data_IF_431721833061
#
_entry.id   IF_431721833061
#
_cell.length_a   1.000
_cell.length_b   1.000
_cell.length_c   1.000
_cell.angle_alpha   90.00
_cell.angle_beta   90.00
_cell.angle_gamma   90.00
#
_symmetry.space_group_name_H-M   'P 1'
#
loop_
_entity.id
_entity.type
_entity.pdbx_description
1 polymer ?
#
# COMPACT_ATOMS: atom_id res chain seq x y z
N UNK A 1 -17.33 -1.22 -28.03
CA UNK A 1 -16.10 -2.04 -27.63
C UNK A 1 -17.03 -3.38 -26.89
N UNK A 2 -17.99 -4.08 -26.93
CA UNK A 2 -17.89 -5.54 -26.11
C UNK A 2 -16.79 -6.29 -25.94
N UNK A 3 -16.61 -6.57 -24.87
CA UNK A 3 -15.79 -7.62 -24.30
C UNK A 3 -16.76 -8.52 -24.88
N UNK A 4 -15.51 -10.00 -25.39
CA UNK A 4 -16.20 -11.22 -25.46
C UNK A 4 -16.18 -12.00 -24.06
N UNK A 5 -16.82 -13.13 -24.34
CA UNK A 5 -17.03 -13.73 -22.89
C UNK A 5 -15.24 -14.21 -22.43
N UNK A 6 -14.54 -14.76 -23.11
CA UNK A 6 -13.63 -14.97 -23.28
C UNK A 6 -12.37 -13.90 -22.51
N UNK A 7 -12.42 -12.96 -22.69
CA UNK A 7 -11.75 -11.96 -22.23
C UNK A 7 -12.06 -11.41 -20.93
N UNK A 8 -13.55 -11.64 -20.47
CA UNK A 8 -13.98 -11.47 -19.24
C UNK A 8 -13.58 -12.72 -17.82
N UNK A 9 -13.99 -14.08 -18.70
CA UNK A 9 -13.33 -15.64 -18.20
C UNK A 9 -11.86 -15.32 -17.58
N UNK A 10 -11.11 -14.79 -18.71
CA UNK A 10 -9.87 -14.67 -18.51
C UNK A 10 -9.35 -13.92 -17.13
N UNK A 11 -10.04 -12.67 -17.60
CA UNK A 11 -9.89 -11.62 -16.56
C UNK A 11 -10.14 -12.11 -14.63
N UNK A 12 -11.21 -12.44 -14.66
CA UNK A 12 -11.51 -13.03 -13.35
C UNK A 12 -11.02 -14.51 -13.09
N UNK A 13 -10.57 -15.03 -13.78
CA UNK A 13 -9.24 -16.40 -13.50
C UNK A 13 -7.64 -15.72 -12.88
N UNK A 14 -7.60 -14.63 -13.68
CA UNK A 14 -6.25 -13.54 -13.06
C UNK A 14 -6.84 -13.41 -11.80
N UNK A 15 -7.76 -12.64 -11.40
CA UNK A 15 -8.23 -11.77 -10.40
C UNK A 15 -8.64 -12.49 -9.17
N UNK A 16 -9.53 -13.61 -9.78
CA UNK A 16 -10.21 -13.94 -8.34
C UNK A 16 -9.83 -15.28 -7.86
N UNK A 17 -8.78 -16.24 -8.88
CA UNK A 17 -7.66 -17.63 -9.02
C UNK A 17 -6.63 -17.33 -8.67
N UNK A 18 -6.34 -16.00 -8.61
CA UNK A 18 -4.96 -15.57 -8.47
C UNK A 18 -4.16 -15.92 -9.31
N UNK A 19 -4.29 -17.02 -10.26
CA UNK A 19 -3.19 -17.62 -11.14
C UNK A 19 -1.96 -16.85 -11.87
N UNK A 20 -0.76 -17.31 -11.16
CA UNK A 20 0.55 -16.88 -11.04
C UNK A 20 0.68 -15.64 -12.78
N UNK A 21 0.95 -14.43 -12.44
CA UNK A 21 1.59 -14.01 -14.32
C UNK A 21 3.03 -13.94 -14.21
N UNK A 22 3.37 -14.56 -14.70
CA UNK A 22 4.99 -14.80 -15.51
C UNK A 22 5.30 -13.76 -16.01
N UNK A 23 6.65 -12.84 -15.81
CA UNK A 23 7.12 -12.04 -16.65
C UNK A 23 6.62 -12.07 -18.52
N UNK A 24 7.09 -11.26 -19.24
CA UNK A 24 7.23 -11.47 -20.30
C UNK A 24 8.28 -11.19 -21.05
N UNK A 25 8.11 -12.50 -22.14
CA UNK A 25 10.17 -12.51 -22.81
C UNK A 25 10.12 -11.24 -23.75
N UNK A 26 8.75 -10.86 -24.09
CA UNK A 26 9.42 -9.30 -25.24
C UNK A 26 8.72 -8.02 -24.62
N UNK A 27 9.52 -8.39 -23.34
CA UNK A 27 9.45 -6.36 -22.91
C UNK A 27 7.67 -5.75 -22.72
N UNK A 28 6.55 -6.68 -22.53
CA UNK A 28 5.34 -6.02 -22.38
C UNK A 28 5.10 -5.92 -24.01
N UNK A 29 5.48 -6.23 -25.01
CA UNK A 29 4.99 -5.50 -26.51
C UNK A 29 4.58 -6.60 -27.19
N UNK A 30 3.98 -8.13 -26.30
CA UNK A 30 3.37 -8.90 -27.43
C UNK A 30 2.23 -8.31 -28.09
N UNK A 31 1.19 -7.60 -27.55
CA UNK A 31 -0.03 -7.08 -28.27
C UNK A 31 -0.33 -5.39 -28.54
N UNK A 32 1.46 -4.76 -28.61
CA UNK A 32 1.75 -3.76 -29.06
C UNK A 32 0.94 -2.94 -30.66
N UNK A 33 0.91 -4.08 -31.55
CA UNK A 33 0.30 -3.86 -32.36
C UNK A 33 -0.41 -4.78 -33.09
N UNK A 34 -1.55 -4.36 -33.00
CA UNK A 34 -2.91 -5.04 -33.40
C UNK A 34 -2.94 -5.84 -34.66
N UNK A 35 -1.88 -5.62 -35.45
CA UNK A 35 -2.00 -6.35 -36.73
C UNK A 35 -0.96 -7.65 -36.74
N UNK A 36 -0.13 -7.45 -35.47
CA UNK A 36 1.17 -8.17 -35.30
C UNK A 36 1.29 -8.85 -34.29
N UNK A 37 0.63 -9.68 -34.04
CA UNK A 37 0.56 -10.10 -32.21
C UNK A 37 1.67 -11.17 -32.50
N UNK A 38 2.68 -10.51 -31.47
CA UNK A 38 4.23 -11.12 -31.13
C UNK A 38 3.96 -12.74 -30.33
N UNK A 39 2.75 -13.04 -29.77
CA UNK A 39 2.79 -14.11 -28.60
C UNK A 39 1.27 -14.27 -28.34
N UNK A 40 0.54 -14.79 -28.29
CA UNK A 40 -0.77 -15.07 -28.29
C UNK A 40 -1.07 -15.17 -26.65
N UNK A 41 -0.42 -16.68 -25.90
CA UNK A 41 -0.47 -16.81 -25.11
C UNK A 41 0.06 -15.93 -23.82
N UNK A 42 0.97 -15.12 -24.26
CA UNK A 42 1.29 -14.31 -23.16
C UNK A 42 0.49 -13.38 -22.39
N UNK A 43 0.34 -13.93 -21.28
CA UNK A 43 -1.09 -14.06 -20.15
C UNK A 43 -0.78 -12.77 -19.73
N UNK A 44 0.45 -12.31 -19.43
CA UNK A 44 0.67 -10.90 -18.90
C UNK A 44 0.65 -9.82 -19.55
N UNK A 45 0.38 -10.18 -21.16
CA UNK A 45 0.43 -8.92 -22.13
C UNK A 45 -1.37 -9.18 -22.42
N UNK A 46 -1.90 -10.03 -22.25
CA UNK A 46 -3.15 -9.92 -22.34
C UNK A 46 -4.08 -9.11 -21.32
N UNK A 47 -3.48 -9.41 -20.12
CA UNK A 47 -3.75 -9.30 -18.63
C UNK A 47 -3.76 -7.14 -19.17
N UNK A 48 -2.72 -6.95 -19.61
CA UNK A 48 -2.28 -5.34 -19.42
C UNK A 48 -3.49 -5.11 -20.67
N UNK A 49 -3.92 -5.99 -21.49
CA UNK A 49 -5.33 -5.65 -22.44
C UNK A 49 -6.67 -5.00 -21.68
N UNK A 50 -6.74 -5.99 -20.71
CA UNK A 50 -7.95 -6.09 -19.92
C UNK A 50 -7.62 -4.88 -19.06
N UNK A 51 -6.51 -4.37 -18.24
CA UNK A 51 -6.54 -3.02 -17.38
C UNK A 51 -6.45 -1.81 -18.34
N UNK A 52 -5.99 -2.00 -20.01
CA UNK A 52 -6.03 -0.82 -20.39
C UNK A 52 -7.58 -0.30 -21.06
N UNK A 53 -8.67 -1.44 -21.48
CA UNK A 53 -9.94 -1.62 -21.05
C UNK A 53 -10.97 -1.11 -20.05
N UNK A 54 -10.39 -1.11 -18.89
CA UNK A 54 -10.65 -0.55 -17.30
C UNK A 54 -11.59 -1.41 -16.57
N UNK A 55 -10.85 -2.64 -17.06
CA UNK A 55 -12.04 -4.10 -16.69
C UNK A 55 -11.99 -4.11 -14.94
N UNK A 56 -11.01 -3.32 -14.13
CA UNK A 56 -11.09 -3.43 -12.85
C UNK A 56 -12.30 -2.83 -12.49
N UNK A 57 -12.15 -1.22 -13.14
CA UNK A 57 -13.61 -0.67 -12.26
C UNK A 57 -15.23 -0.84 -12.93
N UNK A 58 -14.95 -1.86 -14.25
CA UNK A 58 -16.36 -2.71 -14.19
C UNK A 58 -16.60 -3.85 -13.58
N UNK A 59 -15.91 -4.52 -12.40
CA UNK A 59 -15.98 -5.14 -11.56
C UNK A 59 -16.66 -4.64 -10.29
N UNK A 60 -17.17 -3.72 -10.48
CA UNK A 60 -18.57 -3.02 -9.82
C UNK A 60 -18.85 -4.12 -9.21
N UNK A 61 -19.00 -4.77 -8.28
CA UNK A 61 -19.99 -5.05 -7.03
C UNK A 61 -18.83 -5.37 -5.47
N UNK A 62 -18.16 -4.51 -5.38
CA UNK A 62 -17.58 -4.16 -4.38
C UNK A 62 -18.26 -3.30 -3.19
N UNK A 63 -18.85 -3.38 -2.35
CA UNK A 63 -19.73 -2.25 -1.74
C UNK A 63 -18.71 -1.54 -0.93
N UNK A 64 -18.38 -0.11 -0.92
CA UNK A 64 -17.69 0.52 -0.34
C UNK A 64 -17.55 0.05 1.17
N UNK A 65 -18.50 -0.32 2.16
CA UNK A 65 -18.84 -1.03 3.68
C UNK A 65 -17.45 -1.86 3.44
N UNK A 66 -17.90 -2.75 2.63
CA UNK A 66 -17.28 -4.06 2.89
C UNK A 66 -15.51 -3.90 2.38
N UNK A 67 -15.10 -2.74 1.58
CA UNK A 67 -13.83 -2.41 1.58
C UNK A 67 -13.09 -1.74 2.82
N UNK A 68 -14.14 -1.11 3.07
CA UNK A 68 -13.52 -0.09 4.25
C UNK A 68 -13.57 -1.18 5.59
N UNK A 69 -14.27 -2.32 5.72
CA UNK A 69 -14.12 -3.34 6.82
C UNK A 69 -13.11 -3.43 6.45
N UNK A 70 -12.68 -4.28 5.47
CA UNK A 70 -11.60 -5.65 5.06
C UNK A 70 -10.21 -4.45 4.96
N UNK A 71 -10.15 -3.26 5.07
CA UNK A 71 -8.99 -2.31 4.94
C UNK A 71 -9.00 -2.08 6.77
N UNK A 72 -10.17 -2.00 7.15
CA UNK A 72 -9.81 -1.56 8.76
C UNK A 72 -9.38 -2.46 10.10
N UNK A 73 -10.01 -3.90 9.05
CA UNK A 73 -9.09 -5.34 9.59
C UNK A 73 -7.92 -5.43 9.66
N UNK A 74 -7.77 -5.34 8.46
CA UNK A 74 -6.11 -5.52 7.81
C UNK A 74 -5.19 -4.02 8.47
N UNK A 75 -5.50 -3.43 8.89
CA UNK A 75 -4.87 -2.22 9.61
C UNK A 75 -4.45 -2.69 10.99
N UNK A 76 -5.64 -2.45 11.47
CA UNK A 76 -5.90 -3.73 13.09
C UNK A 76 -5.25 -4.46 13.25
N UNK A 77 -5.20 -5.79 12.11
CA UNK A 77 -4.19 -6.79 12.18
C UNK A 77 -2.60 -6.25 12.19
N UNK A 78 -1.91 -5.54 10.94
CA UNK A 78 -0.93 -4.41 10.91
C UNK A 78 -0.23 -4.24 12.26
N UNK A 79 -1.70 -3.43 13.17
CA UNK A 79 -0.85 -2.29 14.33
C UNK A 79 -1.42 -3.27 15.28
N UNK A 80 -1.66 -4.67 15.82
CA UNK A 80 -1.68 -5.25 16.47
C UNK A 80 -0.55 -6.43 16.74
N UNK A 81 0.31 -6.34 15.35
CA UNK A 81 1.49 -6.91 15.13
C UNK A 81 2.70 -6.41 15.31
N UNK A 82 2.00 -5.09 15.39
CA UNK A 82 3.57 -3.87 15.03
C UNK A 82 4.04 -3.60 16.95
N UNK A 83 2.56 -3.42 17.43
CA UNK A 83 2.69 -3.19 18.85
C UNK A 83 2.94 -4.43 20.22
N UNK A 84 2.56 -5.59 19.69
CA UNK A 84 2.41 -6.62 20.40
C UNK A 84 3.12 -8.01 20.00
N UNK A 85 3.89 -7.70 18.90
CA UNK A 85 4.80 -9.20 18.45
C UNK A 85 6.18 -7.93 18.32
N UNK A 86 7.19 -9.32 17.51
CA UNK A 86 8.75 -9.13 17.53
C UNK A 86 8.70 -10.02 15.85
N UNK A 87 9.77 -9.59 15.09
CA UNK A 87 10.15 -9.85 13.98
C UNK A 87 11.00 -10.81 14.39
N UNK A 88 11.31 -11.82 13.40
CA UNK A 88 12.85 -13.03 13.44
C UNK A 88 13.78 -12.05 13.45
N UNK A 89 14.54 -12.27 14.48
CA UNK A 89 16.29 -11.79 14.14
C UNK A 89 17.01 -11.96 13.31
N UNK A 90 17.21 -10.89 12.39
CA UNK A 90 17.91 -11.09 11.04
C UNK A 90 17.17 -11.42 9.60
N UNK A 91 16.04 -10.77 10.37
CA UNK A 91 14.99 -11.14 8.45
C UNK A 91 15.02 -10.25 7.51
N UNK A 92 15.43 -10.57 6.25
CA UNK A 92 15.97 -9.89 5.55
C UNK A 92 14.67 -9.13 4.55
N UNK A 93 14.51 -8.13 3.68
CA UNK A 93 13.58 -7.61 2.98
C UNK A 93 13.37 -8.46 2.27
N UNK A 94 14.48 -9.46 1.43
CA UNK A 94 13.70 -10.58 0.69
C UNK A 94 13.04 -12.16 1.14
N UNK A 95 13.35 -12.04 2.38
CA UNK A 95 12.72 -13.09 3.40
C UNK A 95 11.53 -12.71 3.67
N UNK A 96 10.89 -11.39 3.61
CA UNK A 96 9.77 -10.90 3.51
C UNK A 96 8.92 -10.81 2.59
N UNK A 97 9.50 -10.28 1.73
CA UNK A 97 8.80 -10.52 0.55
C UNK A 97 8.79 -11.85 -0.63
N UNK A 98 9.82 -12.10 -0.12
CA UNK A 98 9.77 -13.66 -0.94
C UNK A 98 8.78 -15.32 -0.13
N UNK A 99 8.65 -14.98 0.99
CA UNK A 99 7.40 -15.44 1.82
C UNK A 99 6.06 -15.22 1.68
N UNK A 100 5.27 -16.17 1.88
CA UNK A 100 3.76 -16.04 1.87
C UNK A 100 3.39 -15.44 2.93
N UNK A 101 3.76 -15.46 4.15
CA UNK A 101 3.91 -15.21 5.26
C UNK A 101 5.20 -15.33 6.74
N UNK A 102 4.72 -13.98 7.23
CA UNK A 102 6.05 -13.86 7.98
C UNK A 102 5.77 -14.56 9.49
N UNK A 103 7.03 -14.87 9.76
CA UNK A 103 6.83 -15.43 11.39
C UNK A 103 7.42 -14.51 12.39
N UNK A 104 5.58 -13.75 13.24
CA UNK A 104 6.28 -13.12 13.78
C UNK A 104 6.08 -14.04 15.72
N UNK A 105 6.79 -13.17 16.73
CA UNK A 105 6.92 -13.79 18.00
C UNK A 105 6.56 -13.00 18.56
N UNK A 106 5.04 -13.22 19.76
CA UNK A 106 4.53 -12.44 20.91
C UNK A 106 5.74 -11.73 21.51
N UNK A 107 5.67 -10.46 22.12
CA UNK A 107 6.66 -9.40 22.42
C UNK A 107 6.42 -10.17 24.38
N UNK A 108 7.06 -10.39 24.76
CA UNK A 108 7.26 -10.49 26.26
C UNK A 108 6.96 -8.84 26.99
N UNK A 109 5.63 -9.04 27.65
CA UNK A 109 5.39 -7.94 28.54
C UNK A 109 6.22 -7.01 29.30
N UNK A 110 7.43 -7.55 29.70
CA UNK A 110 8.57 -7.13 30.73
C UNK A 110 9.40 -6.23 29.40
N UNK A 111 9.53 -6.56 28.17
CA UNK A 111 10.46 -5.90 27.17
C UNK A 111 9.88 -5.01 26.63
N UNK A 112 10.72 -3.66 27.28
CA UNK A 112 10.54 -2.44 26.36
C UNK A 112 11.66 -2.06 25.07
N UNK A 113 11.01 -1.43 24.23
CA UNK A 113 11.70 -1.60 22.42
C UNK A 113 11.84 -0.28 22.78
N UNK A 114 13.47 -0.66 22.03
CA UNK A 114 14.10 0.31 22.08
C UNK A 114 13.74 0.95 20.28
N UNK A 115 14.09 2.82 20.10
CA UNK A 115 14.28 3.06 18.67
C UNK A 115 14.04 1.94 17.52
N UNK A 116 15.22 1.75 17.47
CA UNK A 116 15.72 0.29 16.44
C UNK A 116 14.68 -1.02 16.39
N UNK A 117 14.72 -1.26 17.78
CA UNK A 117 13.07 -2.32 17.97
C UNK A 117 11.79 -2.01 17.05
N UNK A 118 11.65 -0.50 17.36
CA UNK A 118 10.51 0.22 16.74
C UNK A 118 10.01 0.18 14.97
N UNK A 119 11.58 0.80 14.82
CA UNK A 119 11.74 1.16 13.49
C UNK A 119 11.89 -0.32 12.83
N UNK A 120 12.30 -1.14 13.15
CA UNK A 120 12.83 -2.80 12.43
C UNK A 120 11.26 -2.92 12.22
N UNK A 121 10.47 -3.22 13.15
CA UNK A 121 9.36 -4.33 13.25
C UNK A 121 8.38 -3.60 12.73
N UNK A 122 8.33 -2.03 12.63
CA UNK A 122 7.45 -1.39 11.80
C UNK A 122 7.43 -1.44 10.48
N UNK A 123 9.02 -1.70 9.94
CA UNK A 123 9.39 -1.72 8.32
C UNK A 123 8.85 -3.14 8.06
N UNK A 124 9.04 -4.20 8.90
CA UNK A 124 8.31 -5.54 8.55
C UNK A 124 6.98 -5.73 8.39
N UNK A 125 6.48 -5.09 9.33
CA UNK A 125 5.12 -5.86 9.54
C UNK A 125 4.14 -4.44 8.49
N UNK A 126 4.76 -3.48 7.93
CA UNK A 126 4.18 -2.63 6.68
C UNK A 126 4.71 -3.26 5.40
N UNK A 127 5.57 -4.05 5.07
CA UNK A 127 5.87 -5.11 3.92
C UNK A 127 5.06 -6.21 4.31
N UNK A 128 4.52 -6.64 5.10
CA UNK A 128 3.68 -8.24 5.30
C UNK A 128 2.21 -7.13 4.86
N UNK A 129 1.97 -6.56 5.66
CA UNK A 129 0.82 -6.17 5.46
C UNK A 129 0.13 -5.39 3.41
N UNK A 130 1.46 -4.62 3.58
CA UNK A 130 1.22 -4.49 1.90
C UNK A 130 1.25 -5.22 0.58
N UNK A 131 2.30 -6.17 1.06
CA UNK A 131 2.05 -8.05 0.15
C UNK A 131 0.72 -8.44 0.36
N UNK A 132 0.13 -8.21 1.57
CA UNK A 132 -1.25 -8.92 1.52
C UNK A 132 -2.14 -8.52 0.16
N UNK A 133 -1.83 -7.12 -0.40
CA UNK A 133 -3.05 -6.73 -0.49
C UNK A 133 -3.34 -7.35 -2.50
N UNK A 134 -4.51 -7.26 -2.56
CA UNK A 134 -4.74 -8.69 -3.38
C UNK A 134 -4.66 -8.13 -4.93
N UNK A 135 -4.11 -7.01 -4.98
CA UNK A 135 -3.80 -6.32 -5.83
C UNK A 135 -2.00 -6.28 -6.52
N UNK A 136 -1.28 -6.61 -5.14
CA UNK A 136 0.12 -6.96 -5.28
C UNK A 136 0.32 -8.42 -5.41
N UNK A 137 -0.35 -9.13 -5.19
CA UNK A 137 -0.75 -10.71 -5.70
C UNK A 137 -0.85 -10.68 -7.63
N UNK A 138 -1.52 -9.45 -7.82
CA UNK A 138 -1.17 -9.68 -9.33
C UNK A 138 -0.24 -9.13 -10.21
N UNK A 139 1.25 -8.70 -9.39
CA UNK A 139 2.28 -8.39 -9.83
C UNK A 139 3.32 -8.97 -10.42
N UNK A 140 3.80 -9.29 -11.07
CA UNK A 140 5.03 -10.11 -11.33
C UNK A 140 6.00 -10.19 -10.20
N UNK A 141 6.44 -11.32 -9.67
CA UNK A 141 7.72 -11.08 -8.99
C UNK A 141 8.86 -9.94 -8.85
N UNK A 142 9.47 -9.68 -9.67
CA UNK A 142 10.16 -8.41 -10.45
C UNK A 142 9.61 -7.02 -10.16
N UNK A 143 8.19 -7.10 -10.64
CA UNK A 143 7.22 -5.62 -10.08
C UNK A 143 6.76 -5.81 -8.52
N UNK A 144 6.67 -6.69 -8.30
CA UNK A 144 6.29 -7.11 -6.45
C UNK A 144 7.20 -6.33 -5.79
N UNK A 145 8.89 -6.77 -6.21
CA UNK A 145 9.73 -6.36 -5.24
C UNK A 145 10.71 -4.81 -5.71
N UNK A 146 10.38 -4.21 -6.62
CA UNK A 146 10.49 -2.99 -6.76
C UNK A 146 9.44 -2.09 -6.39
N UNK A 147 8.54 -2.41 -6.38
CA UNK A 147 7.15 -1.86 -5.78
C UNK A 147 6.94 -1.64 -4.44
N UNK A 148 7.35 -2.66 -3.83
CA UNK A 148 7.51 -2.26 -2.03
C UNK A 148 8.68 -1.73 -1.48
N UNK A 149 9.58 -2.12 -2.27
CA UNK A 149 10.85 -1.05 -2.05
C UNK A 149 10.25 0.34 -1.96
N UNK A 150 9.49 0.61 -3.33
CA UNK A 150 9.35 2.18 -3.33
C UNK A 150 8.00 3.14 -2.31
N UNK A 151 7.32 2.02 -1.74
CA UNK A 151 6.50 2.40 -1.06
C UNK A 151 6.43 2.40 0.55
N UNK A 152 7.12 0.83 1.32
CA UNK A 152 7.00 0.64 2.16
C UNK A 152 7.28 1.96 3.62
N UNK A 153 8.52 2.56 3.38
CA UNK A 153 8.67 3.46 4.43
C UNK A 153 7.79 4.92 4.38
N UNK A 154 7.22 5.21 2.84
CA UNK A 154 6.41 6.08 3.15
C UNK A 154 4.90 5.93 3.76
N UNK A 155 4.51 4.44 3.86
CA UNK A 155 3.43 3.91 4.66
C UNK A 155 3.38 3.92 5.78
N UNK A 156 4.97 3.44 6.27
CA UNK A 156 5.48 3.33 7.78
C UNK A 156 5.31 4.87 8.21
N UNK A 157 5.64 6.07 7.63
CA UNK A 157 5.43 7.08 8.28
C UNK A 157 3.96 8.00 8.47
N UNK A 158 3.60 7.42 6.85
CA UNK A 158 1.83 7.60 7.34
C UNK A 158 1.11 7.22 8.31
N UNK A 159 1.00 5.87 8.65
CA UNK A 159 0.61 5.63 9.53
C UNK A 159 0.73 5.55 10.53
N UNK A 160 2.04 5.69 11.59
CA UNK A 160 2.38 6.42 12.12
C UNK A 160 1.83 7.85 12.63
N UNK A 161 1.88 8.67 11.73
CA UNK A 161 1.56 9.84 11.60
C UNK A 161 -0.26 10.23 12.02
N UNK A 162 -0.70 9.19 11.15
CA UNK A 162 -2.16 8.89 11.66
C UNK A 162 -2.40 8.41 12.87
N UNK A 163 -2.19 7.60 13.38
CA UNK A 163 -2.05 7.42 14.76
C UNK A 163 -1.66 7.94 15.61
N UNK A 164 -0.56 8.91 15.73
CA UNK A 164 -0.54 9.78 16.58
C UNK A 164 -1.48 10.98 16.44
N UNK A 165 -2.15 11.72 15.69
CA UNK A 165 -2.93 12.66 15.31
C UNK A 165 -4.26 11.57 15.88
N UNK A 166 -4.85 10.09 15.75
CA UNK A 166 -5.96 9.66 16.45
C UNK A 166 -5.70 9.34 17.49
N UNK A 167 -4.65 9.49 18.24
CA UNK A 167 -4.21 9.29 19.94
C UNK A 167 -3.69 10.78 20.25
N UNK A 168 -4.39 11.96 19.86
CA UNK A 168 -4.17 13.17 19.99
C UNK A 168 -2.52 13.75 20.22
N UNK A 169 -1.87 13.23 19.67
CA UNK A 169 -0.39 13.64 20.06
C UNK A 169 -0.24 14.82 19.08
N UNK A 170 0.96 15.62 19.70
CA UNK A 170 1.44 16.93 18.72
C UNK A 170 2.75 16.80 17.54
N UNK A 171 3.27 15.66 18.08
CA UNK A 171 4.18 15.13 16.89
C UNK A 171 4.18 13.80 16.59
N UNK A 172 4.82 13.23 15.54
CA UNK A 172 4.69 11.67 15.16
C UNK A 172 5.71 11.08 16.45
N UNK A 173 5.11 9.88 17.03
CA UNK A 173 5.93 8.80 18.17
C UNK A 173 5.83 7.36 17.63
N UNK A 174 6.94 7.10 17.88
CA UNK A 174 6.23 5.39 17.98
C UNK A 174 5.45 4.99 19.67
N UNK A 175 5.13 3.66 19.86
CA UNK A 175 4.32 3.45 20.98
C UNK A 175 4.72 3.61 21.98
N UNK A 176 4.42 3.56 23.22
CA UNK A 176 5.27 4.20 24.69
C UNK A 176 5.65 5.28 24.45
N UNK A 177 5.68 6.03 23.29
CA UNK A 177 6.34 7.52 23.14
C UNK A 177 7.23 7.54 22.96
N UNK A 178 8.11 6.49 22.52
CA UNK A 178 9.63 6.40 21.51
C UNK A 178 9.72 7.52 20.92
N UNK A 179 10.68 8.01 20.35
CA UNK A 179 11.15 9.01 19.72
C UNK A 179 10.79 8.25 18.23
N UNK A 180 11.13 9.06 16.78
CA UNK A 180 11.13 8.49 15.54
C UNK A 180 12.61 8.75 15.10
N UNK A 181 13.13 9.72 15.82
CA UNK A 181 14.47 9.56 15.51
C UNK A 181 15.60 9.12 16.38
N UNK A 182 16.95 8.19 16.11
CA UNK A 182 17.70 7.68 17.43
C UNK A 182 18.55 8.85 17.77
N UNK A 183 19.23 8.38 18.93
CA UNK A 183 19.33 9.58 19.81
C UNK A 183 21.05 10.31 18.82
N UNK A 184 21.80 9.42 17.67
CA UNK A 184 22.55 10.25 17.05
C UNK A 184 22.34 11.15 16.11
N UNK A 185 20.79 11.47 16.02
CA UNK A 185 20.41 12.49 15.08
C UNK A 185 20.30 13.95 16.12
N UNK A 186 20.71 13.93 17.08
CA UNK A 186 20.25 14.68 17.89
C UNK A 186 21.70 16.14 17.81
N UNK A 187 22.58 15.03 17.47
CA UNK A 187 23.71 16.05 17.09
C UNK A 187 23.20 17.19 15.87
N UNK A 188 22.29 16.74 14.91
CA UNK A 188 22.33 17.52 13.66
C UNK A 188 20.82 18.11 13.96
N UNK A 189 19.60 17.81 14.59
CA UNK A 189 18.29 18.38 15.60
C UNK A 189 18.92 19.27 15.82
N UNK A 190 19.75 18.84 17.25
CA UNK A 190 20.11 20.79 18.04
C UNK A 190 20.59 21.47 17.38
N UNK A 191 20.93 21.63 15.79
CA UNK A 191 21.63 22.44 14.93
C UNK A 191 20.79 23.27 14.44
N UNK A 192 19.76 22.39 14.03
CA UNK A 192 18.32 22.53 13.42
C UNK A 192 17.07 22.24 13.68
N UNK A 193 16.75 22.59 15.10
CA UNK A 193 15.44 22.39 15.76
C UNK A 193 14.20 22.32 14.50
N UNK A 194 14.52 23.39 13.67
CA UNK A 194 12.94 23.70 12.85
C UNK A 194 12.47 22.70 11.77
N UNK A 195 14.12 22.25 11.66
CA UNK A 195 13.57 20.90 10.60
C UNK A 195 13.22 19.96 11.10
N UNK A 196 13.59 19.44 12.44
CA UNK A 196 13.25 18.34 13.11
C UNK A 196 11.65 18.46 13.69
N UNK A 197 11.29 19.29 14.02
CA UNK A 197 9.84 19.77 14.41
C UNK A 197 9.11 19.98 13.13
N UNK A 198 9.47 20.35 11.75
CA UNK A 198 9.05 19.88 10.40
C UNK A 198 8.31 18.85 10.13
N UNK A 199 9.28 17.76 9.95
CA UNK A 199 9.02 16.25 10.22
C UNK A 199 8.44 15.88 10.64
N UNK A 200 8.34 16.42 12.04
CA UNK A 200 7.44 15.80 12.69
C UNK A 200 6.05 15.73 13.17
N UNK A 201 6.15 17.00 12.73
CA UNK A 201 4.36 17.50 12.86
C UNK A 201 3.56 18.45 11.46
N UNK A 202 4.10 18.13 10.67
CA UNK A 202 3.97 18.93 9.39
C UNK A 202 2.91 17.91 8.91
N UNK A 203 2.82 16.43 8.78
CA UNK A 203 1.82 15.74 8.79
C UNK A 203 0.80 15.58 9.28
N UNK A 204 1.05 15.26 10.98
CA UNK A 204 -0.23 16.10 11.93
C UNK A 204 -0.81 16.92 11.94
N UNK A 205 -0.24 18.16 11.44
CA UNK A 205 -1.00 19.21 11.10
C UNK A 205 -1.55 19.54 10.00
N UNK A 206 -1.50 18.92 9.15
CA UNK A 206 -2.33 18.61 8.17
C UNK A 206 -3.29 17.77 8.21
N UNK A 207 -2.88 16.35 8.80
CA UNK A 207 -4.19 15.83 9.36
C UNK A 207 -5.36 16.43 10.20
N UNK A 208 -4.64 17.03 10.78
CA UNK A 208 -5.75 18.16 11.83
C UNK A 208 -6.39 18.83 11.19
N UNK A 209 -5.91 20.07 10.28
CA UNK A 209 -6.45 21.05 9.63
C UNK A 209 -7.76 20.30 8.67
N UNK A 210 -7.27 19.31 8.35
CA UNK A 210 -8.61 18.25 7.83
C UNK A 210 -9.42 17.70 8.31
N UNK A 211 -9.05 17.48 9.42
CA UNK A 211 -9.56 16.51 10.53
C UNK A 211 -10.10 14.96 9.90
N UNK A 212 -9.17 14.79 8.96
CA UNK A 212 -8.78 13.18 8.79
C UNK A 212 -9.63 12.29 9.58
N UNK A 213 -10.51 11.48 8.65
CA UNK A 213 -11.03 9.93 9.46
C UNK A 213 -10.52 9.11 9.54
N UNK A 214 -11.10 7.66 9.92
CA UNK A 214 -9.91 6.50 9.92
C UNK A 214 -10.23 6.43 8.40
N UNK A 215 -11.73 5.96 8.50
CA UNK A 215 -12.14 5.66 7.08
C UNK A 215 -11.21 6.57 5.77
N UNK A 216 -11.20 7.51 5.62
CA UNK A 216 -10.42 8.41 4.82
C UNK A 216 -9.00 8.07 4.78
N UNK A 217 -8.63 7.82 6.15
CA UNK A 217 -7.16 7.37 5.94
C UNK A 217 -6.53 5.71 5.16
N UNK A 218 -7.86 5.18 5.73
CA UNK A 218 -7.70 3.52 5.02
C UNK A 218 -7.65 3.76 3.72
N UNK A 219 -8.51 4.56 3.01
CA UNK A 219 -8.94 4.89 1.30
C UNK A 219 -7.28 5.57 0.85
N UNK A 220 -6.83 6.79 1.55
CA UNK A 220 -5.69 7.58 1.00
C UNK A 220 -4.80 6.63 0.98
N UNK A 221 -4.47 5.61 2.11
CA UNK A 221 -3.25 5.00 2.67
C UNK A 221 -3.32 4.00 1.01
N UNK A 222 -4.29 3.54 0.64
CA UNK A 222 -4.16 2.46 -0.52
C UNK A 222 -3.80 3.94 -1.80
N UNK A 223 -4.37 4.84 -2.31
CA UNK A 223 -3.96 5.64 -3.49
C UNK A 223 -2.61 6.03 -2.87
N UNK A 224 -2.38 6.25 -1.95
CA UNK A 224 -0.81 6.70 -1.97
C UNK A 224 0.26 5.45 -1.77
N UNK A 225 0.21 4.49 -1.58
CA UNK A 225 0.64 3.33 -2.25
C UNK A 225 0.42 2.51 -3.65
N UNK A 226 -0.53 3.13 -3.91
CA UNK A 226 -0.49 2.66 -5.95
C UNK A 226 -0.14 3.79 -6.61
N UNK A 227 0.79 4.23 -6.35
CA UNK A 227 2.10 5.43 -6.98
C UNK A 227 2.46 4.38 -8.03
N UNK A 228 1.56 5.06 -9.49
CA UNK A 228 2.32 4.42 -11.11
C UNK A 228 3.75 4.58 -11.15
N UNK A 229 4.64 5.92 -10.49
CA UNK A 229 5.72 6.03 -10.97
C UNK A 229 6.99 5.60 -9.77
N UNK A 230 7.04 4.38 -10.36
CA UNK A 230 7.70 3.42 -9.53
C UNK A 230 9.06 2.83 -10.89
N UNK A 231 10.72 3.60 -10.29
CA UNK A 231 11.78 2.84 -10.88
C UNK A 231 11.85 1.79 -11.33
N UNK A 232 11.94 1.34 -12.59
CA UNK A 232 12.32 -0.01 -12.99
C UNK A 232 11.14 -0.65 -12.89
N UNK A 233 9.91 -0.47 -13.10
CA UNK A 233 9.04 -1.64 -12.91
C UNK A 233 8.01 -1.45 -14.60
N UNK A 234 7.98 -3.14 -14.65
CA UNK A 234 7.08 -2.64 -15.97
C UNK A 234 6.11 -1.99 -16.71
N UNK A 235 5.63 -1.99 -17.34
CA UNK A 235 4.32 -1.26 -18.08
C UNK A 235 3.08 -1.38 -18.19
N UNK A 236 3.30 -3.11 -17.81
CA UNK A 236 2.05 -3.57 -16.91
C UNK A 236 1.57 -3.43 -15.26
N UNK A 237 2.93 -3.60 -14.64
CA UNK A 237 2.56 -3.06 -13.31
C UNK A 237 2.35 -1.84 -12.73
N UNK A 238 2.90 -0.71 -13.74
CA UNK A 238 2.30 0.97 -13.87
C UNK A 238 0.81 0.96 -13.88
N UNK A 239 0.59 0.41 -14.97
CA UNK A 239 -0.50 0.30 -15.17
C UNK A 239 -1.80 -0.21 -14.10
N UNK A 240 -1.48 -1.42 -13.68
CA UNK A 240 -2.03 -1.60 -12.70
C UNK A 240 -2.56 -1.36 -11.37
N UNK A 241 -0.81 -0.49 -11.08
CA UNK A 241 -1.39 0.64 -10.17
C UNK A 241 -2.13 1.95 -10.09
N UNK A 242 -1.76 2.22 -11.72
CA UNK A 242 -2.91 3.14 -11.80
C UNK A 242 -4.38 2.97 -11.81
N UNK A 243 -4.24 1.91 -12.68
CA UNK A 243 -5.88 0.86 -12.33
C UNK A 243 -6.33 1.30 -10.59
N UNK A 244 -5.44 0.57 -9.91
CA UNK A 244 -6.33 0.53 -8.70
C UNK A 244 -6.16 1.99 -7.84
N UNK A 245 -5.46 2.50 -8.37
CA UNK A 245 -5.20 3.85 -7.82
C UNK A 245 -6.72 4.77 -7.73
N UNK A 246 -6.36 4.85 -9.48
CA UNK A 246 -8.06 6.02 -9.98
C UNK A 246 -9.28 4.96 -8.95
N UNK A 247 -9.55 3.46 -9.06
CA UNK A 247 -10.53 2.84 -8.00
C UNK A 247 -10.73 3.26 -6.90
N UNK A 248 -9.67 3.49 -5.97
CA UNK A 248 -9.47 4.10 -4.83
C UNK A 248 -10.02 5.34 -4.29
N UNK A 249 -9.19 5.91 -5.36
CA UNK A 249 -9.64 7.35 -5.66
C UNK A 249 -11.15 7.81 -5.82
N UNK A 250 -11.93 6.76 -6.69
CA UNK A 250 -13.40 7.25 -6.60
C UNK A 250 -14.15 6.56 -5.35
N UNK A 251 -13.61 5.56 -4.83
CA UNK A 251 -14.19 5.19 -3.55
C UNK A 251 -14.05 6.25 -2.84
N UNK A 252 -13.07 6.78 -2.38
CA UNK A 252 -12.85 7.73 -1.69
C UNK A 252 -13.76 8.95 -1.78
N UNK A 253 -14.00 9.72 -2.95
CA UNK A 253 -14.67 10.58 -4.08
C UNK A 253 -16.55 9.87 -3.49
N UNK A 254 -16.68 8.95 -3.54
CA UNK A 254 -17.80 8.12 -3.27
C UNK A 254 -18.13 7.91 -1.78
N UNK A 255 -17.47 7.78 -0.53
CA UNK A 255 -17.61 8.28 0.55
C UNK A 255 -17.50 9.59 1.02
N UNK A 256 -16.83 10.57 0.32
CA UNK A 256 -16.92 11.78 1.07
C UNK A 256 -18.18 12.02 0.16
N UNK A 257 -18.71 11.73 -0.64
CA UNK A 257 -20.18 12.17 -1.14
C UNK A 257 -21.55 11.60 -0.21
N UNK A 258 -21.03 10.58 0.52
CA UNK A 258 -22.27 9.97 1.12
C UNK A 258 -21.91 10.61 2.59
N UNK A 259 -20.53 11.08 3.03
CA UNK A 259 -20.68 11.63 4.27
C UNK A 259 -20.51 13.44 4.24
N UNK A 260 -20.43 14.15 3.31
CA UNK A 260 -20.35 15.27 3.58
C UNK A 260 -20.99 15.98 2.50
N UNK A 261 -21.56 14.98 1.40
CA UNK A 261 -22.91 15.45 0.78
C UNK A 261 -22.54 16.49 -0.49
N UNK A 262 -23.03 18.27 -0.60
CA UNK A 262 -22.34 18.98 -1.13
C UNK A 262 -21.11 19.84 -1.13
N UNK A 263 -20.21 19.29 0.19
CA UNK A 263 -19.01 19.56 0.95
C UNK A 263 -17.98 18.30 0.14
N UNK A 264 -18.54 17.33 -0.22
CA UNK A 264 -17.62 16.34 -1.06
C UNK A 264 -16.53 16.83 -2.37
N UNK A 265 -17.21 17.83 -2.97
CA UNK A 265 -16.12 18.34 -3.89
C UNK A 265 -15.03 19.39 -3.59
N UNK A 266 -15.10 19.57 -2.48
CA UNK A 266 -14.43 20.32 -1.22
C UNK A 266 -13.13 19.91 -0.38
N UNK A 267 -13.79 18.32 -0.15
CA UNK A 267 -13.07 17.43 0.73
C UNK A 267 -11.97 17.11 0.37
#
# INVERSE_FOLDING_TARGET
MGFTAATLMFFRRVTTFKSSLIQCENGDNCYKNPDEIANYDCRICRFQQCLRAEMIQKLDKLELSDIIENLCRMEMEKWNLFVNFRAPDNITFEDVTDSTETQFTKKSPITKNTYHDWEFINHVVTIDFIKKLDFVKLLTSSDSKVFLKSCYLNVCIFALAVQSYLSKLDNITYPERCPVFPDEMNIITSKCPKVENRIKCRVIGKLRELNITKEEFLLLNIIFICNPDVPNMSETGRLLLNCYQRMYGSLLLKYCQVTYQKHAPTR
#
